data_IF_775545179024
#
_entry.id   IF_775545179024
#
_cell.length_a   1.000
_cell.length_b   1.000
_cell.length_c   1.000
_cell.angle_alpha   90.00
_cell.angle_beta   90.00
_cell.angle_gamma   90.00
#
_symmetry.space_group_name_H-M   'P 1'
#
loop_
_entity.id
_entity.type
_entity.pdbx_description
1 polymer ?
#
# COMPACT_ATOMS: atom_id res chain seq x y z
N UNK A 1 9.30 9.08 -11.78
CA UNK A 1 7.78 8.41 -11.38
C UNK A 1 7.25 8.23 -12.82
N UNK A 2 6.36 7.31 -13.14
CA UNK A 2 5.25 7.48 -14.25
C UNK A 2 4.24 8.24 -14.19
N UNK A 3 4.01 9.32 -15.28
CA UNK A 3 2.54 9.85 -15.34
C UNK A 3 1.87 10.00 -16.36
N UNK A 4 0.60 10.05 -16.16
CA UNK A 4 0.20 10.08 -17.38
C UNK A 4 -1.42 11.55 -16.98
N UNK A 5 -1.72 12.59 -18.22
CA UNK A 5 -2.35 13.50 -17.86
C UNK A 5 -3.54 13.05 -18.66
N UNK A 6 -4.94 13.02 -17.87
CA UNK A 6 -6.26 12.94 -19.03
C UNK A 6 -6.88 14.27 -18.90
N UNK A 7 -7.66 13.99 -20.70
CA UNK A 7 -8.02 15.11 -21.03
C UNK A 7 -9.76 15.07 -20.11
N UNK A 8 -10.93 15.92 -20.30
CA UNK A 8 -12.50 15.95 -19.98
C UNK A 8 -12.62 14.23 -20.61
N UNK A 9 -12.49 14.07 -22.00
CA UNK A 9 -12.59 13.30 -22.55
C UNK A 9 -12.28 11.82 -21.84
N UNK A 10 -11.28 11.78 -21.08
CA UNK A 10 -10.53 10.15 -20.98
C UNK A 10 -9.42 10.00 -21.91
N UNK A 11 -9.10 10.47 -22.55
CA UNK A 11 -7.81 10.74 -23.25
C UNK A 11 -7.12 11.24 -22.76
N UNK A 12 -5.84 10.21 -23.23
CA UNK A 12 -4.12 11.04 -22.25
C UNK A 12 -4.10 12.17 -23.88
N UNK A 13 -3.44 13.30 -22.65
CA UNK A 13 -3.31 14.62 -22.90
C UNK A 13 -1.84 14.73 -23.47
N UNK A 14 -1.09 13.76 -22.45
CA UNK A 14 0.31 13.78 -22.05
C UNK A 14 0.69 12.89 -21.00
N UNK A 15 2.06 12.27 -20.96
CA UNK A 15 2.12 11.36 -20.24
C UNK A 15 4.02 10.26 -20.46
N UNK A 16 4.52 9.97 -19.27
CA UNK A 16 5.66 9.63 -19.58
C UNK A 16 6.75 8.98 -18.10
N UNK A 17 7.78 9.07 -18.59
CA UNK A 17 8.70 8.80 -17.36
C UNK A 17 9.17 9.92 -16.65
N UNK A 18 9.00 10.87 -15.54
CA UNK A 18 9.56 11.65 -14.99
C UNK A 18 11.01 11.30 -13.89
N UNK A 19 12.19 11.20 -14.81
CA UNK A 19 13.15 10.74 -14.40
C UNK A 19 14.44 11.22 -13.33
N UNK A 20 13.78 11.71 -12.52
CA UNK A 20 14.35 12.78 -11.55
C UNK A 20 14.09 12.26 -10.46
N UNK A 21 15.13 11.26 -8.97
CA UNK A 21 14.62 10.52 -8.38
C UNK A 21 14.68 11.37 -6.76
N UNK A 22 15.42 12.57 -7.76
CA UNK A 22 15.84 13.58 -6.30
C UNK A 22 14.95 14.34 -5.66
N UNK A 23 13.73 14.71 -6.67
CA UNK A 23 12.87 15.08 -6.48
C UNK A 23 11.50 14.64 -5.79
N UNK A 24 10.87 15.91 -4.73
CA UNK A 24 9.27 14.93 -4.25
C UNK A 24 8.44 14.86 -5.95
N UNK A 25 7.48 14.53 -5.47
CA UNK A 25 6.42 14.09 -6.35
C UNK A 25 5.97 15.57 -6.54
N UNK A 26 5.71 16.24 -5.54
CA UNK A 26 4.85 17.65 -5.82
C UNK A 26 6.21 18.18 -7.01
N UNK A 27 7.56 18.92 -6.95
CA UNK A 27 7.93 18.97 -7.16
C UNK A 27 8.12 18.56 -9.21
N UNK A 28 8.10 17.19 -9.08
CA UNK A 28 7.80 16.46 -10.46
C UNK A 28 6.39 17.01 -11.28
N UNK A 29 5.57 17.48 -10.06
CA UNK A 29 3.97 17.39 -10.88
C UNK A 29 4.23 19.14 -11.62
N UNK A 30 5.22 19.71 -10.55
CA UNK A 30 4.93 21.33 -10.67
C UNK A 30 6.05 21.27 -12.00
N UNK A 31 6.73 20.39 -12.52
CA UNK A 31 7.98 20.88 -13.24
C UNK A 31 7.35 20.55 -14.89
N UNK A 32 6.08 19.04 -14.28
CA UNK A 32 5.25 18.66 -15.70
C UNK A 32 4.15 19.50 -16.33
N UNK A 33 3.92 20.60 -15.35
CA UNK A 33 2.86 21.39 -15.15
C UNK A 33 3.36 22.51 -16.16
N UNK A 34 4.58 22.99 -15.89
CA UNK A 34 5.09 24.15 -16.42
C UNK A 34 5.78 23.70 -17.60
N UNK A 35 5.85 22.43 -18.00
CA UNK A 35 6.29 22.02 -19.57
C UNK A 35 5.14 21.77 -20.43
N UNK A 36 3.89 21.67 -19.74
CA UNK A 36 2.93 21.18 -20.79
C UNK A 36 2.04 22.85 -20.55
N UNK A 37 2.69 23.75 -19.87
CA UNK A 37 1.96 25.44 -20.12
C UNK A 37 3.02 26.15 -21.70
N UNK A 38 4.44 25.55 -22.01
CA UNK A 38 5.09 26.09 -22.64
C UNK A 38 4.85 25.52 -24.19
N UNK A 39 3.64 24.63 -24.04
CA UNK A 39 3.41 23.60 -25.57
C UNK A 39 2.45 24.71 -26.31
N UNK A 40 2.57 24.47 -27.49
CA UNK A 40 1.84 25.62 -28.42
C UNK A 40 -0.05 24.71 -28.74
N UNK A 41 0.23 23.69 -28.42
CA UNK A 41 -1.01 22.78 -28.07
C UNK A 41 -1.35 22.80 -26.86
N UNK A 42 -1.11 22.68 -25.79
CA UNK A 42 -1.73 22.88 -24.61
C UNK A 42 -2.72 24.29 -24.44
N UNK A 43 -2.64 25.47 -25.26
CA UNK A 43 -3.33 26.51 -25.69
C UNK A 43 -4.36 26.40 -26.64
N UNK A 44 -4.49 25.42 -27.41
CA UNK A 44 -5.30 24.77 -28.50
C UNK A 44 -6.12 24.04 -27.22
N UNK A 45 -5.70 22.91 -26.23
CA UNK A 45 -6.43 22.11 -25.59
C UNK A 45 -7.30 22.74 -24.23
N UNK A 46 -7.09 24.14 -23.81
CA UNK A 46 -7.16 25.18 -23.13
C UNK A 46 -8.69 25.59 -23.30
N UNK A 47 -9.10 26.00 -24.80
CA UNK A 47 -10.24 26.26 -25.59
C UNK A 47 -11.20 25.29 -25.59
N UNK A 48 -10.39 24.07 -25.42
CA UNK A 48 -11.55 22.52 -25.28
C UNK A 48 -11.76 22.38 -23.63
N UNK A 49 -10.95 22.40 -23.10
CA UNK A 49 -10.92 22.36 -21.37
C UNK A 49 -12.56 23.24 -20.98
N UNK A 50 -12.29 24.51 -21.53
CA UNK A 50 -12.87 25.36 -21.07
C UNK A 50 -14.80 25.62 -21.59
N UNK A 51 -14.69 24.68 -22.72
CA UNK A 51 -16.20 23.95 -22.99
C UNK A 51 -16.73 22.64 -22.95
N UNK A 52 -16.02 22.38 -21.89
CA UNK A 52 -16.66 21.17 -20.73
C UNK A 52 -16.73 21.52 -19.28
N UNK A 53 -18.01 22.47 -19.23
CA UNK A 53 -18.27 23.53 -18.21
C UNK A 53 -18.21 22.68 -16.59
N UNK A 54 -17.27 21.51 -16.84
CA UNK A 54 -17.05 21.20 -14.95
C UNK A 54 -15.83 20.85 -14.73
N UNK A 55 -14.89 20.85 -15.85
CA UNK A 55 -13.36 20.88 -15.53
C UNK A 55 -13.00 22.22 -15.31
N UNK A 56 -13.15 22.31 -13.99
CA UNK A 56 -12.53 23.86 -13.06
C UNK A 56 -11.38 23.62 -13.57
N UNK A 57 -10.93 24.97 -14.60
CA UNK A 57 -9.15 24.96 -14.28
C UNK A 57 -8.57 25.34 -13.22
N UNK A 58 -8.01 23.91 -12.73
CA UNK A 58 -7.34 24.03 -11.34
C UNK A 58 -6.11 24.09 -11.76
N UNK A 59 -5.66 25.77 -10.99
CA UNK A 59 -4.55 25.79 -10.92
C UNK A 59 -3.77 24.96 -10.23
N UNK A 60 -1.92 24.78 -10.55
CA UNK A 60 -1.37 24.08 -9.73
C UNK A 60 -1.77 23.71 -8.17
N UNK A 61 -2.22 24.89 -7.55
CA UNK A 61 -2.49 24.93 -5.79
C UNK A 61 -3.86 24.44 -6.07
N UNK A 62 -4.61 24.39 -6.88
CA UNK A 62 -6.38 23.54 -6.74
C UNK A 62 -5.90 22.30 -7.41
N UNK A 63 -4.70 21.70 -8.04
CA UNK A 63 -4.55 20.16 -8.07
C UNK A 63 -3.95 19.47 -6.69
N UNK A 64 -3.11 20.63 -6.22
CA UNK A 64 -2.44 20.13 -4.89
C UNK A 64 -3.12 19.51 -3.92
N UNK A 65 -4.46 20.70 -4.00
CA UNK A 65 -5.47 20.99 -2.98
C UNK A 65 -6.48 19.93 -3.22
N UNK A 66 -6.49 19.51 -4.25
CA UNK A 66 -7.59 18.16 -4.45
C UNK A 66 -6.80 16.64 -4.28
N UNK A 67 -5.34 16.68 -4.45
CA UNK A 67 -4.12 15.93 -4.69
C UNK A 67 -4.19 15.29 -3.13
N UNK A 68 -4.34 16.97 -2.26
CA UNK A 68 -4.25 16.18 -0.63
C UNK A 68 -5.19 15.77 -0.29
N UNK A 69 -6.88 15.98 -1.20
CA UNK A 69 -7.27 15.79 -0.44
C UNK A 69 -8.38 14.03 -0.91
N UNK A 70 -7.53 13.67 -1.82
CA UNK A 70 -7.50 12.46 -2.64
C UNK A 70 -6.32 11.79 -1.70
N UNK A 71 -5.97 12.33 -1.01
CA UNK A 71 -4.75 11.78 -0.10
C UNK A 71 -4.95 11.80 1.15
N UNK A 72 -6.12 12.48 1.40
CA UNK A 72 -6.87 12.78 2.90
C UNK A 72 -8.12 11.55 2.74
N UNK A 73 -8.54 11.42 1.54
CA UNK A 73 -9.47 10.24 1.22
C UNK A 73 -8.92 8.84 1.69
N UNK A 74 -7.45 8.50 0.90
CA UNK A 74 -6.61 7.76 1.67
C UNK A 74 -5.53 8.42 2.60
N UNK A 75 -5.84 8.23 3.87
CA UNK A 75 -5.08 8.37 4.88
C UNK A 75 -3.80 7.91 4.35
N UNK A 76 -2.96 8.58 4.34
CA UNK A 76 -1.81 7.69 5.31
C UNK A 76 -1.93 7.68 6.17
N UNK A 77 -2.36 6.47 6.75
CA UNK A 77 -2.82 5.99 7.95
C UNK A 77 -1.32 6.28 8.79
N UNK A 78 -2.01 7.49 9.51
CA UNK A 78 -0.74 7.79 10.59
C UNK A 78 -0.87 6.52 11.04
N UNK A 79 0.04 5.27 11.56
CA UNK A 79 0.14 4.03 11.88
C UNK A 79 -0.77 4.42 13.54
N UNK A 80 -2.00 3.70 13.47
CA UNK A 80 -2.81 4.07 14.54
C UNK A 80 -1.51 4.14 16.01
N UNK A 81 -1.28 4.54 16.82
CA UNK A 81 -0.60 4.50 18.03
C UNK A 81 -0.28 2.73 18.08
N UNK A 82 -1.35 2.26 17.82
CA UNK A 82 -1.56 1.02 18.09
C UNK A 82 -0.61 0.16 17.36
N UNK A 83 -0.53 0.11 15.88
CA UNK A 83 0.04 -0.36 14.64
C UNK A 83 1.63 0.02 14.83
N UNK A 84 1.66 0.94 15.15
CA UNK A 84 3.31 1.64 15.43
C UNK A 84 3.93 1.25 16.44
N UNK A 85 3.20 1.47 17.73
CA UNK A 85 3.98 0.29 18.83
C UNK A 85 3.83 -1.15 18.13
N UNK A 86 3.11 -1.76 17.88
CA UNK A 86 3.20 -3.12 17.65
C UNK A 86 4.26 -3.71 16.67
N UNK A 87 4.80 -2.45 15.25
CA UNK A 87 5.83 -2.43 14.54
C UNK A 87 7.16 -2.19 15.34
N UNK A 88 7.41 -1.19 15.86
CA UNK A 88 8.13 -0.92 17.17
C UNK A 88 8.81 -2.21 18.18
N UNK A 89 7.66 -2.68 18.40
CA UNK A 89 8.29 -3.89 19.26
C UNK A 89 8.72 -5.17 18.28
N UNK A 90 7.78 -5.08 17.22
CA UNK A 90 8.69 -6.14 16.19
C UNK A 90 10.16 -5.99 15.69
N UNK A 91 10.44 -4.57 15.08
CA UNK A 91 11.30 -4.40 14.73
C UNK A 91 12.37 -4.59 15.81
N UNK A 92 12.28 -4.69 17.42
CA UNK A 92 13.10 -4.68 18.33
C UNK A 92 13.28 -6.39 18.90
N UNK A 93 12.25 -7.90 18.11
CA UNK A 93 12.39 -8.96 18.85
C UNK A 93 12.57 -9.70 17.41
N UNK A 94 12.12 -8.96 16.25
CA UNK A 94 12.39 -10.08 15.18
C UNK A 94 13.55 -10.69 14.58
N UNK A 95 13.85 -11.80 14.55
CA UNK A 95 15.40 -11.99 13.44
C UNK A 95 15.28 -11.97 11.99
N UNK A 96 15.65 -11.01 11.92
CA UNK A 96 16.02 -11.25 9.61
C UNK A 96 16.03 -12.36 9.25
N UNK A 97 15.25 -12.63 7.87
CA UNK A 97 15.12 -13.37 7.39
C UNK A 97 15.99 -13.37 5.97
N UNK A 98 17.06 -14.13 5.69
CA UNK A 98 17.32 -13.70 4.84
C UNK A 98 17.90 -11.94 4.80
N UNK A 99 18.71 -11.62 5.60
CA UNK A 99 19.09 -10.44 5.31
C UNK A 99 18.04 -9.59 5.80
N UNK A 100 16.71 -9.70 5.73
CA UNK A 100 15.93 -8.61 5.54
C UNK A 100 15.15 -8.78 6.75
N UNK A 101 14.67 -7.09 7.29
CA UNK A 101 13.91 -6.80 7.95
C UNK A 101 12.58 -6.71 8.19
N UNK A 102 11.47 -6.56 9.27
CA UNK A 102 10.12 -6.47 8.68
C UNK A 102 9.60 -5.74 8.17
N UNK A 103 10.03 -4.24 8.04
CA UNK A 103 9.49 -3.41 6.46
C UNK A 103 9.62 -3.84 5.66
N UNK A 104 11.35 -4.44 5.06
CA UNK A 104 11.29 -4.76 3.81
C UNK A 104 10.38 -5.86 3.34
N UNK A 105 10.23 -6.81 4.76
CA UNK A 105 9.48 -7.98 4.30
C UNK A 105 7.95 -7.19 3.65
N UNK A 106 7.80 -6.84 4.81
CA UNK A 106 6.10 -6.30 4.57
C UNK A 106 6.25 -5.54 2.81
N UNK A 107 6.83 -4.72 2.77
CA UNK A 107 6.90 -4.28 1.31
C UNK A 107 6.95 -5.54 0.13
N UNK A 108 7.77 -6.24 0.37
CA UNK A 108 8.16 -7.13 -0.21
C UNK A 108 6.45 -8.00 -0.72
N UNK A 109 5.65 -8.34 -0.05
CA UNK A 109 4.49 -8.70 0.37
C UNK A 109 3.64 -8.16 -0.26
N UNK A 110 3.77 -6.90 -0.08
CA UNK A 110 2.68 -5.93 -0.38
C UNK A 110 2.70 -6.36 -2.43
N UNK A 111 4.09 -5.73 -2.64
CA UNK A 111 4.38 -6.45 -3.76
C UNK A 111 3.60 -7.43 -4.58
N UNK A 112 3.90 -8.84 -3.54
CA UNK A 112 3.47 -9.44 -4.07
C UNK A 112 1.40 -10.23 -4.47
N UNK A 113 1.14 -9.22 -3.22
CA UNK A 113 -0.17 -9.19 -3.19
C UNK A 113 -1.29 -8.28 -4.50
N UNK A 114 -0.45 -7.22 -4.44
CA UNK A 114 -0.79 -6.41 -5.68
C UNK A 114 -0.30 -7.18 -6.73
N UNK A 115 0.49 -7.45 -7.58
CA UNK A 115 0.43 -8.89 -8.13
C UNK A 115 -0.19 -9.56 -8.24
N UNK A 116 -0.96 -10.32 -7.08
CA UNK A 116 -2.12 -11.30 -7.51
C UNK A 116 -3.37 -10.19 -7.52
N UNK A 117 -3.28 -9.29 -7.40
CA UNK A 117 -5.02 -8.65 -7.31
C UNK A 117 -4.68 -7.87 -8.60
N UNK A 118 -4.01 -7.75 -9.89
CA UNK A 118 -3.60 -7.95 -10.95
C UNK A 118 -4.21 -8.71 -11.98
N UNK A 119 -3.28 -10.09 -11.22
CA UNK A 119 -3.09 -11.37 -11.91
C UNK A 119 -4.65 -12.00 -12.33
N UNK A 120 -5.18 -11.31 -11.02
CA UNK A 120 -6.76 -12.63 -10.59
C UNK A 120 -8.00 -11.47 -11.07
N UNK A 121 -7.48 -9.99 -11.19
CA UNK A 121 -8.20 -8.86 -11.84
C UNK A 121 -9.40 -8.78 -10.52
N UNK A 122 -8.93 -9.08 -8.92
CA UNK A 122 -9.65 -8.26 -8.01
C UNK A 122 -9.80 -7.07 -7.62
N UNK A 123 -10.92 -7.06 -7.33
CA UNK A 123 -11.37 -5.53 -7.10
C UNK A 123 -11.08 -5.24 -5.25
N UNK A 124 -9.93 -4.93 -5.21
CA UNK A 124 -9.19 -5.17 -3.68
C UNK A 124 -8.18 -3.81 -3.55
N UNK A 125 -7.96 -3.14 -2.88
CA UNK A 125 -6.99 -2.09 -2.58
C UNK A 125 -6.29 -2.42 -1.54
N UNK A 126 -4.73 -2.88 -1.44
CA UNK A 126 -4.20 -3.09 -0.16
C UNK A 126 -4.31 -1.40 0.41
N UNK A 127 -4.88 -1.75 1.74
CA UNK A 127 -4.55 -0.28 2.60
C UNK A 127 -3.23 -0.21 3.61
N UNK A 128 -3.08 -1.18 4.01
CA UNK A 128 -1.77 -1.90 5.14
C UNK A 128 -1.20 -3.33 4.79
N UNK A 129 0.03 -3.70 6.17
CA UNK A 129 0.61 -5.02 5.81
C UNK A 129 1.45 -5.04 7.24
N UNK A 130 1.37 -5.73 7.76
CA UNK A 130 2.33 -5.87 9.34
C UNK A 130 2.58 -7.85 9.38
N UNK A 131 3.80 -7.66 9.45
CA UNK A 131 4.17 -8.86 10.32
C UNK A 131 3.62 -9.30 11.23
N UNK A 132 3.08 -10.89 11.73
CA UNK A 132 2.60 -10.93 12.53
C UNK A 132 2.64 -12.81 13.31
N UNK A 133 2.97 -13.70 13.91
CA UNK A 133 2.56 -14.77 13.84
C UNK A 133 3.68 -14.97 15.56
N UNK A 134 4.36 -15.72 15.33
CA UNK A 134 5.66 -16.47 16.88
C UNK A 134 6.40 -15.57 16.23
N UNK A 135 6.72 -15.39 14.73
CA UNK A 135 8.29 -14.94 14.37
C UNK A 135 8.50 -13.47 14.82
N UNK A 136 7.02 -12.55 14.51
CA UNK A 136 7.15 -10.87 14.89
C UNK A 136 7.37 -10.58 16.85
N UNK A 137 7.54 -11.93 17.45
CA UNK A 137 7.94 -11.77 18.77
C UNK A 137 9.21 -12.50 19.18
N UNK A 138 9.85 -13.01 18.34
CA UNK A 138 10.94 -13.87 18.64
C UNK A 138 10.78 -15.33 19.46
N UNK A 139 9.34 -15.43 18.95
CA UNK A 139 8.88 -16.57 19.50
C UNK A 139 8.90 -17.95 18.52
N UNK A 140 9.21 -17.62 17.55
CA UNK A 140 9.56 -18.79 16.54
C UNK A 140 10.26 -20.27 16.63
N UNK A 141 10.01 -21.51 15.56
CA UNK A 141 10.55 -22.38 15.61
C UNK A 141 11.42 -22.57 14.55
N UNK A 142 12.09 -23.75 14.42
CA UNK A 142 13.03 -23.87 12.76
C UNK A 142 12.14 -24.00 11.97
N UNK A 143 10.62 -24.35 12.04
CA UNK A 143 9.95 -25.05 11.19
C UNK A 143 8.25 -24.00 11.03
N UNK A 144 8.75 -22.79 12.16
CA UNK A 144 7.43 -21.60 11.80
C UNK A 144 7.65 -20.91 10.32
N UNK A 145 6.30 -20.79 9.66
CA UNK A 145 6.18 -20.15 8.74
C UNK A 145 6.23 -18.75 9.42
N UNK A 146 6.34 -17.60 7.89
CA UNK A 146 6.13 -16.27 8.38
C UNK A 146 4.96 -15.78 8.04
N UNK A 147 4.23 -15.23 9.35
CA UNK A 147 2.75 -15.17 9.31
C UNK A 147 2.82 -13.45 8.60
N UNK A 148 1.92 -12.88 7.75
CA UNK A 148 2.02 -11.66 7.08
C UNK A 148 0.33 -11.32 7.33
N UNK A 149 -0.03 -10.29 8.07
CA UNK A 149 -1.50 -9.98 7.52
C UNK A 149 -1.57 -8.90 7.01
N UNK A 150 -2.49 -8.68 5.91
CA UNK A 150 -2.75 -8.11 5.12
C UNK A 150 -4.42 -7.32 5.16
N UNK A 151 -4.19 -5.73 5.26
CA UNK A 151 -5.78 -5.28 5.71
C UNK A 151 -5.72 -4.99 3.86
N UNK A 152 -7.01 -5.16 3.75
CA UNK A 152 -7.86 -5.01 2.22
C UNK A 152 -9.73 -3.92 2.48
N UNK A 153 -9.09 -3.06 1.87
CA UNK A 153 -10.69 -2.41 0.97
C UNK A 153 -11.38 -3.22 -0.26
N UNK A 154 -12.54 -3.87 0.26
CA UNK A 154 -12.93 -5.14 -0.80
C UNK A 154 -14.34 -5.39 -0.15
N UNK A 155 -15.30 -5.88 -1.53
CA UNK A 155 -15.92 -6.34 -1.04
C UNK A 155 -15.99 -7.88 -1.30
N UNK A 156 -14.92 -8.82 -1.67
CA UNK A 156 -14.69 -9.90 -2.12
C UNK A 156 -14.25 -10.78 -0.50
N UNK A 157 -14.31 -12.12 -0.52
CA UNK A 157 -14.17 -13.01 0.38
C UNK A 157 -13.20 -12.80 1.20
N UNK A 158 -12.58 -12.96 1.96
CA UNK A 158 -11.00 -13.48 3.06
C UNK A 158 -10.65 -14.70 2.37
N UNK A 159 -12.03 -15.53 2.06
CA UNK A 159 -11.17 -16.79 2.35
C UNK A 159 -10.72 -17.21 0.72
N UNK A 160 -11.29 -16.36 -0.49
CA UNK A 160 -10.86 -16.45 -1.58
C UNK A 160 -9.95 -15.65 -1.24
N UNK A 161 -10.05 -14.25 -1.05
CA UNK A 161 -8.20 -14.17 -0.74
C UNK A 161 -7.51 -14.66 -0.74
N UNK A 162 -7.62 -15.08 0.80
CA UNK A 162 -6.86 -15.99 1.21
C UNK A 162 -5.74 -16.77 -0.08
N UNK A 163 -7.21 -18.16 -0.67
CA UNK A 163 -6.46 -19.05 -1.58
C UNK A 163 -6.02 -18.11 -2.69
N UNK A 164 -6.64 -17.01 -3.44
CA UNK A 164 -5.30 -16.38 -4.26
C UNK A 164 -4.02 -15.86 -4.04
N UNK A 165 -3.77 -15.20 -2.56
CA UNK A 165 -2.55 -14.56 -2.06
C UNK A 165 -1.45 -15.56 -1.55
N UNK A 166 -2.13 -17.07 -1.43
CA UNK A 166 -1.39 -18.02 -1.12
C UNK A 166 -0.91 -18.81 -2.26
N UNK A 167 -1.35 -18.88 -2.73
CA UNK A 167 -1.48 -19.50 -4.36
C UNK A 167 0.31 -19.40 -5.39
N UNK A 168 0.56 -20.85 -5.06
CA UNK A 168 2.07 -20.38 -5.76
C UNK A 168 2.67 -20.57 -4.30
N UNK A 169 2.99 -20.25 -3.66
CA UNK A 169 3.31 -19.66 -2.20
C UNK A 169 4.75 -18.86 -2.45
N UNK A 170 4.60 -18.22 -1.22
CA UNK A 170 5.99 -17.22 -1.42
C UNK A 170 6.81 -17.37 -0.44
N UNK A 171 8.17 -17.19 -0.56
CA UNK A 171 9.08 -17.60 0.15
C UNK A 171 10.26 -16.59 0.37
N UNK A 172 10.78 -16.05 1.81
CA UNK A 172 11.99 -15.30 1.82
C UNK A 172 13.15 -16.12 2.66
N UNK A 173 13.69 -16.72 1.62
CA UNK A 173 14.68 -17.63 2.27
C UNK A 173 14.46 -18.83 2.05
N UNK A 174 14.19 -19.61 3.17
CA UNK A 174 13.89 -21.24 3.20
C UNK A 174 12.54 -21.17 4.11
N UNK A 175 12.25 -19.99 4.07
CA UNK A 175 10.96 -19.30 5.16
C UNK A 175 9.48 -19.14 4.58
N UNK A 176 8.74 -20.07 4.38
CA UNK A 176 7.19 -19.78 3.55
C UNK A 176 6.43 -18.57 4.12
N UNK A 177 5.54 -17.81 3.51
CA UNK A 177 5.08 -16.99 4.08
C UNK A 177 3.51 -17.24 3.69
N UNK A 178 3.33 -17.27 4.89
CA UNK A 178 1.34 -17.15 5.12
C UNK A 178 0.88 -15.56 4.97
N UNK A 179 0.29 -15.46 4.12
CA UNK A 179 -0.41 -14.32 3.82
C UNK A 179 -1.82 -14.16 4.18
N UNK A 180 -2.32 -13.45 5.08
CA UNK A 180 -3.72 -13.67 5.87
C UNK A 180 -4.01 -12.17 5.87
N UNK A 181 -5.24 -11.91 4.51
CA UNK A 181 -6.24 -11.29 4.39
C UNK A 181 -7.00 -10.80 5.29
N UNK A 182 -7.33 -9.45 5.63
CA UNK A 182 -8.31 -9.21 6.68
C UNK A 182 -8.67 -7.99 5.74
N UNK A 183 -10.12 -8.04 6.38
CA UNK A 183 -11.29 -6.74 5.70
C UNK A 183 -12.13 -6.13 6.85
N UNK A 184 -12.39 -4.77 6.92
CA UNK A 184 -12.73 -3.81 7.77
C UNK A 184 -14.11 -4.44 8.51
N UNK A 185 -15.07 -5.39 7.21
CA UNK A 185 -16.62 -5.48 7.65
C UNK A 185 -16.43 -7.07 8.26
N UNK A 186 -14.98 -8.12 7.89
CA UNK A 186 -15.21 -9.03 8.75
C UNK A 186 -14.19 -9.26 10.31
N UNK A 187 -13.30 -9.57 9.71
CA UNK A 187 -12.20 -9.80 10.31
C UNK A 187 -11.21 -8.51 11.20
N UNK A 188 -11.81 -7.20 10.58
CA UNK A 188 -11.58 -6.19 11.20
C UNK A 188 -10.41 -5.40 10.18
N UNK A 189 -9.58 -4.33 11.14
CA UNK A 189 -8.57 -3.48 10.45
C UNK A 189 -7.39 -3.37 11.21
N UNK A 190 -6.12 -3.47 10.87
CA UNK A 190 -4.43 -3.75 11.97
C UNK A 190 -4.58 -3.00 13.06
N UNK A 191 -5.53 -1.99 13.31
CA UNK A 191 -5.98 -1.48 14.47
C UNK A 191 -7.13 -2.24 15.63
N UNK A 192 -7.44 -3.23 15.40
CA UNK A 192 -8.65 -4.01 16.18
C UNK A 192 -7.85 -5.40 15.98
N UNK A 193 -7.25 -5.73 15.26
CA UNK A 193 -6.54 -6.99 15.26
C UNK A 193 -5.61 -7.57 15.78
N UNK A 194 -4.43 -6.68 15.83
CA UNK A 194 -3.06 -6.56 16.30
C UNK A 194 -2.81 -6.11 17.79
N UNK A 195 -3.83 -5.88 18.52
CA UNK A 195 -3.77 -5.92 20.08
C UNK A 195 -4.27 -7.19 20.32
N UNK A 196 -5.01 -8.30 19.64
CA UNK A 196 -5.50 -10.08 19.93
C UNK A 196 -4.24 -10.73 19.87
N UNK A 197 -3.51 -10.20 18.57
CA UNK A 197 -2.21 -10.91 18.71
C UNK A 197 -1.34 -10.79 19.27
N UNK A 198 -1.13 -9.63 20.03
CA UNK A 198 -0.26 -9.45 21.05
C UNK A 198 -0.55 -10.00 22.32
N UNK A 199 -2.21 -10.06 22.64
CA UNK A 199 -1.98 -10.73 23.65
C UNK A 199 -2.19 -12.26 23.57
N UNK A 200 -2.34 -12.97 22.52
CA UNK A 200 -2.48 -14.31 22.13
C UNK A 200 -0.73 -14.90 22.10
N UNK A 201 0.13 -13.51 22.03
CA UNK A 201 1.32 -14.42 21.57
C UNK A 201 2.11 -14.05 22.99
N UNK A 202 1.64 -12.97 24.15
CA UNK A 202 2.17 -13.04 25.46
C UNK A 202 1.85 -14.08 26.19
N UNK A 203 0.80 -14.68 25.78
CA UNK A 203 0.34 -16.04 26.81
C UNK A 203 0.76 -17.34 26.38
N UNK A 204 1.55 -16.77 24.42
CA UNK A 204 2.61 -17.86 24.23
C UNK A 204 4.21 -17.83 25.24
N UNK A 205 4.12 -16.61 25.46
CA UNK A 205 5.44 -16.12 25.91
C UNK A 205 5.20 -17.05 27.57
N UNK A 206 4.25 -16.12 28.14
CA UNK A 206 4.20 -16.76 29.74
C UNK A 206 4.08 -18.45 30.30
N UNK A 207 3.51 -19.25 28.66
CA UNK A 207 3.29 -20.60 28.74
C UNK A 207 4.54 -21.10 28.71
N UNK A 208 5.71 -20.86 28.41
CA UNK A 208 7.29 -21.04 27.91
C UNK A 208 8.01 -20.95 29.29
N UNK A 209 7.50 -19.49 29.96
CA UNK A 209 8.83 -19.08 31.16
C UNK A 209 8.02 -20.33 32.15
#
# INVERSE_FOLDING_TARGET
YDYSIMGADYKEIDGGIYDNPDVTIREALHDILEDLKSQPDYNGAKGNIQREDELIPMDYDGLMEKAEEANRIIPESTPSSVVADFRAKTGELFHDISEMNPEEIEETVKCHVQAKIDEYNIDATIVDVAVTGSRCRGLEHESSDLDVVVELSTAEREDDLFNAFNEGGLHIGEVKVDINPITAQRTGTLETYLPQVEEYLEGVRQARE
#
